data_IF_026044946390
#
_entry.id   IF_026044946390
#
_cell.length_a   1.000
_cell.length_b   1.000
_cell.length_c   1.000
_cell.angle_alpha   90.00
_cell.angle_beta   90.00
_cell.angle_gamma   90.00
#
_symmetry.space_group_name_H-M   'P 1'
#
loop_
_entity.id
_entity.type
_entity.pdbx_description
1 polymer ?
#
# COMPACT_ATOMS: atom_id res chain seq x y z
N UNK A 1 -12.91 9.55 -5.77
CA UNK A 1 -12.27 8.93 -4.46
C UNK A 1 -12.84 9.90 -3.44
N UNK A 2 -12.71 11.27 -3.73
CA UNK A 2 -12.83 12.48 -2.43
C UNK A 2 -14.26 12.12 -1.95
N UNK A 3 -15.34 12.01 -2.46
CA UNK A 3 -16.83 11.18 -2.38
C UNK A 3 -16.68 10.51 -1.09
N UNK A 4 -15.95 9.10 -1.39
CA UNK A 4 -15.13 8.15 -0.10
C UNK A 4 -15.04 8.27 0.73
N UNK A 5 -13.45 9.51 0.50
CA UNK A 5 -12.84 9.77 1.30
C UNK A 5 -13.67 10.67 2.98
N UNK A 6 -14.32 11.82 1.91
CA UNK A 6 -14.90 12.31 3.27
C UNK A 6 -16.07 11.90 3.82
N UNK A 7 -16.85 10.98 3.19
CA UNK A 7 -18.45 10.17 3.85
C UNK A 7 -17.93 9.15 4.57
N UNK A 8 -16.93 8.49 3.76
CA UNK A 8 -17.26 7.42 4.22
C UNK A 8 -18.30 6.24 2.71
N UNK A 9 -17.25 4.84 2.83
CA UNK A 9 -18.28 4.22 1.87
C UNK A 9 -20.06 4.19 2.14
N UNK A 10 -20.07 3.84 3.27
CA UNK A 10 -21.74 3.56 3.84
C UNK A 10 -22.38 4.88 2.83
N UNK A 11 -22.09 5.63 3.33
CA UNK A 11 -22.60 7.61 3.57
C UNK A 11 -22.12 7.97 1.48
N UNK A 12 -21.88 8.05 1.44
CA UNK A 12 -21.23 8.35 -0.12
C UNK A 12 -22.75 7.80 -0.77
N UNK A 13 -22.98 8.30 -2.08
CA UNK A 13 -24.12 8.16 -2.90
C UNK A 13 -23.00 8.11 -4.22
N UNK A 14 -24.13 7.49 -5.32
CA UNK A 14 -23.84 7.44 -6.67
C UNK A 14 -23.99 9.23 -7.24
N UNK A 15 -25.42 9.59 -6.62
CA UNK A 15 -25.26 10.81 -6.85
C UNK A 15 -24.19 11.95 -6.61
N UNK A 16 -23.99 11.62 -5.22
CA UNK A 16 -22.78 12.71 -4.65
C UNK A 16 -21.13 12.66 -5.73
N UNK A 17 -21.41 11.50 -6.36
CA UNK A 17 -20.20 11.19 -6.72
C UNK A 17 -20.17 11.73 -8.28
N UNK A 18 -21.33 11.47 -9.05
CA UNK A 18 -21.92 11.55 -10.20
C UNK A 18 -21.73 13.80 -10.75
N UNK A 19 -22.29 14.22 -9.56
CA UNK A 19 -22.46 15.42 -8.92
C UNK A 19 -20.67 16.53 -9.27
N UNK A 20 -19.66 15.49 -8.51
CA UNK A 20 -18.68 15.71 -8.17
C UNK A 20 -17.77 15.34 -9.90
N UNK A 21 -18.36 14.48 -10.07
CA UNK A 21 -17.83 13.88 -11.54
C UNK A 21 -18.37 14.66 -12.78
N UNK A 22 -19.34 15.60 -13.05
CA UNK A 22 -19.67 16.43 -13.69
C UNK A 22 -20.69 15.62 -14.65
N UNK A 23 -20.58 14.40 -14.04
CA UNK A 23 -21.50 13.41 -14.67
C UNK A 23 -22.82 13.00 -14.48
N UNK A 24 -23.90 12.64 -15.56
CA UNK A 24 -25.49 12.28 -14.95
C UNK A 24 -25.52 11.12 -14.11
N UNK A 25 -26.44 10.65 -13.07
CA UNK A 25 -26.58 9.62 -12.46
C UNK A 25 -26.44 8.22 -13.35
N UNK A 26 -26.78 8.52 -14.64
CA UNK A 26 -27.27 7.03 -15.88
C UNK A 26 -25.74 7.26 -16.13
N UNK A 27 -24.99 7.93 -16.53
CA UNK A 27 -23.43 7.67 -17.19
C UNK A 27 -22.50 6.68 -16.11
N UNK A 28 -22.60 6.81 -14.67
CA UNK A 28 -22.39 6.37 -14.00
C UNK A 28 -22.81 5.04 -13.64
N UNK A 29 -24.40 4.95 -13.55
CA UNK A 29 -24.83 3.64 -13.23
C UNK A 29 -25.21 2.54 -14.78
N UNK A 30 -24.79 3.62 -16.05
CA UNK A 30 -23.98 2.57 -16.80
C UNK A 30 -22.48 1.87 -16.79
N UNK A 31 -21.77 2.78 -16.47
CA UNK A 31 -20.05 2.22 -16.12
C UNK A 31 -19.98 1.44 -15.09
N UNK A 32 -20.81 1.62 -13.34
CA UNK A 32 -20.67 0.90 -12.35
C UNK A 32 -22.36 0.48 -12.08
N UNK A 33 -22.81 -0.66 -12.12
CA UNK A 33 -23.90 -1.05 -11.45
C UNK A 33 -24.46 -1.01 -10.20
N UNK A 34 -23.50 -1.09 -9.76
CA UNK A 34 -23.24 -0.75 -8.07
C UNK A 34 -22.43 -0.09 -7.12
N UNK A 35 -22.53 0.83 -6.60
CA UNK A 35 -21.52 1.56 -5.40
C UNK A 35 -20.05 0.63 -4.93
N UNK A 36 -20.58 -0.98 -5.09
CA UNK A 36 -19.14 -1.56 -4.47
C UNK A 36 -18.21 -1.51 -6.15
N UNK A 37 -18.91 -1.98 -6.97
CA UNK A 37 -17.78 -1.94 -8.25
C UNK A 37 -17.20 -0.29 -8.51
N UNK A 38 -17.76 0.62 -8.57
CA UNK A 38 -17.24 2.22 -8.74
C UNK A 38 -16.50 2.28 -7.64
N UNK A 39 -16.70 2.31 -6.16
CA UNK A 39 -15.51 1.91 -5.28
C UNK A 39 -14.42 0.98 -5.76
N UNK A 40 -14.97 -0.14 -6.16
CA UNK A 40 -13.22 -0.96 -6.17
C UNK A 40 -12.88 -0.24 -7.46
N UNK A 41 -13.45 0.24 -8.23
CA UNK A 41 -12.48 0.71 -9.98
C UNK A 41 -11.75 1.78 -9.05
N UNK A 42 -12.22 3.02 -8.23
CA UNK A 42 -11.69 4.14 -7.12
C UNK A 42 -10.62 3.33 -7.07
N UNK A 43 -10.41 2.39 -5.78
CA UNK A 43 -9.11 1.86 -4.93
C UNK A 43 -8.29 1.06 -6.22
N UNK A 44 -8.55 0.73 -7.59
CA UNK A 44 -8.03 0.07 -8.74
C UNK A 44 -7.22 0.88 -9.15
N UNK A 45 -7.88 2.19 -9.54
CA UNK A 45 -6.77 3.16 -10.19
C UNK A 45 -5.61 4.19 -9.23
N UNK A 46 -5.92 4.02 -7.96
CA UNK A 46 -4.77 4.14 -7.19
C UNK A 46 -3.94 3.16 -6.36
N UNK A 47 -3.95 1.94 -6.75
CA UNK A 47 -3.21 1.07 -6.08
C UNK A 47 -1.28 0.90 -6.60
N UNK A 48 -1.32 1.64 -7.41
CA UNK A 48 0.32 2.50 -7.44
C UNK A 48 0.63 3.36 -6.20
N UNK A 49 -0.35 3.82 -5.55
CA UNK A 49 0.24 4.89 -4.63
C UNK A 49 0.57 3.98 -3.51
N UNK A 50 0.08 2.61 -3.05
CA UNK A 50 0.71 2.02 -1.94
C UNK A 50 1.74 0.80 -2.51
N UNK A 51 1.93 0.26 -3.31
CA UNK A 51 2.99 -0.32 -3.88
C UNK A 51 3.53 -0.31 -5.46
N UNK A 52 4.58 -0.32 -5.93
CA UNK A 52 5.23 -0.18 -6.76
C UNK A 52 5.59 -1.61 -6.96
N UNK A 53 4.90 -2.34 -7.36
CA UNK A 53 5.07 -3.94 -7.58
C UNK A 53 3.91 -4.03 -8.95
N UNK A 54 4.91 -5.14 -9.73
CA UNK A 54 5.95 -5.54 -9.86
C UNK A 54 6.93 -4.86 -10.17
N UNK A 55 8.19 -5.13 -9.47
CA UNK A 55 9.07 -5.04 -10.09
C UNK A 55 10.68 -5.78 -10.51
N UNK A 56 11.80 -5.50 -11.47
CA UNK A 56 12.67 -6.52 -12.04
C UNK A 56 13.21 -7.25 -10.60
N UNK A 57 13.63 -8.17 -11.13
CA UNK A 57 14.50 -9.25 -10.20
C UNK A 57 15.60 -8.36 -9.75
N UNK A 58 16.28 -8.14 -10.77
CA UNK A 58 18.03 -7.41 -10.69
C UNK A 58 17.67 -5.71 -10.83
N UNK A 59 17.84 -5.28 -9.88
CA UNK A 59 17.94 -3.89 -9.30
C UNK A 59 19.45 -3.60 -9.38
N UNK A 60 19.75 -2.74 -9.66
CA UNK A 60 21.68 -2.41 -9.48
C UNK A 60 21.58 -1.52 -7.56
N UNK A 61 19.76 -1.08 -7.23
CA UNK A 61 20.16 -0.51 -6.35
C UNK A 61 20.02 -1.38 -5.10
N UNK A 62 20.61 -1.07 -4.16
CA UNK A 62 20.62 -1.54 -2.64
C UNK A 62 19.31 -1.76 -2.34
N UNK A 63 18.93 -3.48 -1.69
CA UNK A 63 17.92 -3.71 -1.24
C UNK A 63 16.99 -2.77 -0.21
N UNK A 64 17.49 -2.11 0.73
CA UNK A 64 16.90 -0.89 1.49
C UNK A 64 16.05 -0.03 0.86
N UNK A 65 16.98 0.76 -0.37
CA UNK A 65 16.35 1.42 -1.38
C UNK A 65 15.23 1.05 -2.19
N UNK A 66 15.68 0.16 -2.56
CA UNK A 66 14.74 -0.51 -3.82
C UNK A 66 13.32 -0.24 -2.48
N UNK A 67 12.82 -0.93 -1.53
CA UNK A 67 11.84 -1.75 -0.65
C UNK A 67 11.89 -0.10 -0.21
N UNK A 68 12.96 0.79 0.06
CA UNK A 68 11.59 2.51 -0.09
C UNK A 68 10.69 2.68 -1.46
N UNK A 69 11.36 2.39 -2.09
CA UNK A 69 10.43 2.68 -3.59
C UNK A 69 9.14 1.70 -3.31
N UNK A 70 9.57 0.69 -3.21
CA UNK A 70 8.63 -0.53 -3.64
C UNK A 70 7.55 -0.27 -2.65
N UNK A 71 7.48 0.56 -1.29
CA UNK A 71 6.68 0.86 0.18
C UNK A 71 6.39 2.39 -0.79
N UNK A 72 6.79 3.09 -1.92
CA UNK A 72 6.06 4.60 -1.95
C UNK A 72 6.56 5.31 -0.76
N UNK A 73 7.75 4.61 -0.34
CA UNK A 73 7.93 6.00 0.88
C UNK A 73 8.94 7.46 0.08
N UNK A 74 8.98 7.48 -0.98
CA UNK A 74 9.63 8.67 -1.61
C UNK A 74 8.23 9.83 -2.30
N UNK A 75 7.02 9.33 -2.06
CA UNK A 75 6.25 9.83 -2.59
C UNK A 75 5.78 11.39 -2.19
N UNK A 76 5.71 12.46 -2.81
CA UNK A 76 5.15 13.57 -2.91
C UNK A 76 4.46 14.30 -1.95
N UNK A 77 4.26 15.66 -1.33
CA UNK A 77 3.17 15.04 -0.14
C UNK A 77 2.00 14.90 -0.61
N UNK A 78 1.59 15.69 -1.64
CA UNK A 78 0.09 15.52 -2.05
C UNK A 78 -0.26 14.13 -2.88
N UNK A 79 0.86 13.00 -3.30
CA UNK A 79 0.07 11.66 -3.63
C UNK A 79 -0.05 11.10 -2.25
N UNK A 80 1.36 11.14 -0.99
CA UNK A 80 1.11 10.57 0.18
C UNK A 80 -0.04 10.61 1.10
N UNK A 81 -0.41 12.11 0.63
CA UNK A 81 -1.69 12.74 1.28
C UNK A 81 -2.85 12.03 0.36
N UNK A 82 -2.63 11.76 -0.52
CA UNK A 82 -3.65 10.56 -0.96
C UNK A 82 -3.68 9.61 -0.60
N UNK A 83 -2.90 8.80 -0.89
CA UNK A 83 -2.58 7.17 0.05
C UNK A 83 -2.61 7.35 1.28
N UNK A 84 -2.43 8.58 2.08
CA UNK A 84 -2.96 7.79 3.23
C UNK A 84 -4.26 8.24 3.92
N UNK A 85 -5.06 8.72 3.15
CA UNK A 85 -6.78 9.00 2.97
C UNK A 85 -7.20 7.37 2.42
N UNK A 86 -6.62 7.00 1.64
CA UNK A 86 -7.23 5.48 1.14
C UNK A 86 -6.81 4.50 1.83
N UNK A 87 -6.10 4.80 2.66
CA UNK A 87 -5.36 3.54 3.57
C UNK A 87 -6.26 3.76 5.11
N UNK A 88 -6.32 4.65 5.38
CA UNK A 88 -7.80 5.24 6.17
C UNK A 88 -8.77 4.90 6.03
N UNK A 89 -9.48 5.30 4.59
CA UNK A 89 -10.68 4.82 4.46
C UNK A 89 -11.14 3.43 4.38
N UNK A 90 -9.79 2.53 3.65
CA UNK A 90 -9.95 0.96 3.53
C UNK A 90 -10.04 0.48 5.21
N UNK A 91 -8.99 1.17 5.80
CA UNK A 91 -8.61 0.31 7.18
C UNK A 91 -10.13 0.31 8.44
N UNK A 92 -10.59 1.94 7.71
CA UNK A 92 -12.24 1.84 8.79
C UNK A 92 -13.23 1.22 8.20
N UNK A 93 -13.46 1.16 7.08
CA UNK A 93 -14.65 0.77 6.38
C UNK A 93 -13.94 -1.05 6.10
N UNK A 94 -13.09 -1.46 6.31
CA UNK A 94 -12.97 -2.97 6.30
C UNK A 94 -13.10 -3.59 7.90
N UNK A 95 -13.26 -2.98 8.97
CA UNK A 95 -13.98 -3.35 10.34
C UNK A 95 -15.51 -3.15 10.17
N UNK A 96 -16.62 -2.22 9.18
CA UNK A 96 -17.64 -2.19 9.59
C UNK A 96 -18.21 -2.82 8.43
N UNK A 97 -17.74 -3.28 7.38
CA UNK A 97 -18.18 -4.16 6.27
C UNK A 97 -16.63 -5.31 5.50
N UNK A 98 -17.49 -6.59 6.23
CA UNK A 98 -17.22 -8.02 5.84
C UNK A 98 -16.75 -7.93 4.33
N UNK A 99 -17.60 -7.81 3.65
CA UNK A 99 -17.57 -7.67 2.25
C UNK A 99 -16.38 -6.80 1.35
N UNK A 100 -16.08 -5.69 1.98
CA UNK A 100 -14.86 -5.00 1.54
C UNK A 100 -13.77 -5.67 2.08
N UNK A 101 -13.76 -6.38 3.06
CA UNK A 101 -12.31 -7.02 3.13
C UNK A 101 -12.04 -8.20 2.00
N UNK A 102 -13.18 -8.99 1.30
CA UNK A 102 -13.02 -9.89 0.34
C UNK A 102 -12.77 -9.32 -1.28
N UNK A 103 -13.17 -7.94 -1.04
CA UNK A 103 -13.16 -7.58 -2.20
C UNK A 103 -11.79 -6.94 -2.41
N UNK A 104 -11.41 -6.21 -1.18
CA UNK A 104 -9.73 -5.62 -1.10
C UNK A 104 -8.77 -7.11 -1.18
N UNK A 105 -8.89 -8.30 -0.67
CA UNK A 105 -8.34 -9.14 -1.39
C UNK A 105 -8.54 -10.04 -2.61
N UNK A 106 -9.29 -9.67 -3.37
CA UNK A 106 -9.98 -10.17 -4.76
C UNK A 106 -9.19 -9.35 -5.69
N UNK A 107 -8.88 -7.75 -5.68
CA UNK A 107 -8.50 -6.76 -6.11
C UNK A 107 -7.58 -6.59 -6.11
N UNK A 108 -6.26 -7.17 -5.37
CA UNK A 108 -5.25 -6.95 -5.48
C UNK A 108 -4.16 -6.54 -4.40
N UNK A 109 -4.45 -6.66 -3.38
CA UNK A 109 -3.83 -6.34 -2.23
C UNK A 109 -2.76 -7.92 -1.87
N UNK A 110 -4.02 -9.30 -1.98
CA UNK A 110 -2.94 -10.29 -2.04
C UNK A 110 -2.13 -10.40 -2.92
N UNK A 111 -2.38 -9.61 -3.98
CA UNK A 111 -1.62 -9.70 -5.44
C UNK A 111 -0.65 -9.00 -5.18
N UNK A 112 -0.29 -7.93 -4.56
CA UNK A 112 0.66 -6.92 -3.77
C UNK A 112 1.41 -7.86 -2.96
N UNK A 113 1.20 -8.70 -1.98
CA UNK A 113 1.70 -9.57 -1.39
C UNK A 113 2.36 -10.46 -1.99
N UNK A 114 1.91 -11.10 -2.85
CA UNK A 114 2.38 -12.25 -3.88
C UNK A 114 3.93 -12.17 -4.73
N UNK A 115 3.65 -10.59 -5.04
CA UNK A 115 4.76 -9.59 -6.16
C UNK A 115 5.88 -9.27 -4.92
N UNK A 116 5.22 -8.94 -3.86
CA UNK A 116 6.52 -8.61 -2.40
C UNK A 116 7.34 -9.72 -2.50
N UNK A 117 6.43 -10.71 -2.00
CA UNK A 117 7.12 -12.19 -2.02
C UNK A 117 8.05 -12.38 -3.50
N UNK A 118 7.87 -12.52 -4.13
CA UNK A 118 8.44 -13.09 -5.30
C UNK A 118 9.62 -12.70 -5.77
N UNK A 119 9.40 -10.87 -5.57
CA UNK A 119 10.56 -10.33 -5.59
C UNK A 119 11.74 -10.32 -4.25
N UNK A 120 10.96 -10.62 -3.04
CA UNK A 120 12.14 -10.97 -1.64
C UNK A 120 13.13 -12.43 -1.96
N UNK A 121 12.30 -13.30 -2.77
CA UNK A 121 12.27 -14.75 -3.09
C UNK A 121 14.20 -14.29 -4.11
N UNK A 122 13.64 -13.79 -4.89
CA UNK A 122 14.54 -13.25 -5.81
C UNK A 122 15.83 -12.31 -5.88
N UNK A 123 15.79 -11.72 -4.86
CA UNK A 123 16.80 -11.05 -3.75
C UNK A 123 17.72 -12.13 -3.14
N UNK A 124 17.16 -12.88 -2.51
CA UNK A 124 17.56 -13.89 -1.65
C UNK A 124 18.05 -14.89 -2.48
N UNK A 125 18.00 -14.95 -3.76
CA UNK A 125 18.78 -16.59 -4.79
C UNK A 125 19.73 -15.83 -5.28
N UNK A 126 19.91 -14.78 -5.52
CA UNK A 126 21.14 -13.58 -6.21
C UNK A 126 21.76 -13.29 -5.49
N UNK A 127 21.91 -13.81 -3.98
CA UNK A 127 22.64 -13.34 -2.82
C UNK A 127 22.81 -12.21 -2.14
N UNK A 128 21.97 -11.19 -2.64
CA UNK A 128 21.55 -10.06 -2.24
C UNK A 128 21.04 -9.61 -0.96
N UNK A 129 20.49 -10.79 -0.10
CA UNK A 129 20.03 -10.69 0.94
C UNK A 129 20.44 -12.16 1.37
N UNK A 130 19.88 -12.19 2.87
CA UNK A 130 20.45 -13.86 3.04
C UNK A 130 19.07 -14.39 3.19
N UNK A 131 18.73 -15.81 2.85
CA UNK A 131 17.77 -16.74 2.80
C UNK A 131 17.03 -16.62 4.28
N UNK A 132 15.71 -16.42 4.09
CA UNK A 132 15.03 -16.33 4.61
C UNK A 132 13.14 -16.99 4.32
N UNK A 133 12.58 -17.16 5.05
CA UNK A 133 11.10 -17.40 4.48
C UNK A 133 10.65 -15.70 4.14
N UNK A 134 10.30 -16.36 3.01
CA UNK A 134 9.61 -14.68 1.57
C UNK A 134 8.25 -13.91 2.29
N UNK A 135 7.41 -15.21 2.63
CA UNK A 135 6.71 -15.11 3.30
C UNK A 135 6.24 -14.14 4.61
N UNK A 136 7.06 -15.17 5.55
CA UNK A 136 6.88 -14.15 6.65
C UNK A 136 7.63 -12.97 6.26
N UNK A 137 8.48 -12.57 5.51
CA UNK A 137 9.44 -11.74 5.63
C UNK A 137 8.73 -10.37 4.74
N UNK A 138 7.68 -11.14 4.08
CA UNK A 138 6.73 -9.78 3.28
C UNK A 138 5.67 -9.37 3.82
N UNK A 139 5.34 -10.32 4.74
CA UNK A 139 4.09 -10.02 5.92
C UNK A 139 4.80 -8.75 7.35
N UNK A 140 5.86 -8.96 7.69
CA UNK A 140 6.79 -8.39 8.56
C UNK A 140 7.15 -7.16 7.90
N UNK A 141 6.91 -6.88 6.89
CA UNK A 141 7.71 -5.44 6.45
C UNK A 141 6.74 -4.68 6.11
N UNK A 142 5.58 -5.96 5.43
CA UNK A 142 3.92 -4.96 5.18
C UNK A 142 3.74 -4.37 6.45
N UNK A 143 4.00 -5.07 7.90
CA UNK A 143 3.13 -4.65 8.96
C UNK A 143 3.75 -3.04 9.73
N UNK A 144 5.05 -3.36 9.46
CA UNK A 144 5.53 -2.08 10.03
C UNK A 144 5.89 -0.93 9.23
N UNK A 145 5.58 -1.08 7.99
CA UNK A 145 4.89 -0.31 6.72
C UNK A 145 3.73 0.84 7.03
N UNK A 146 2.69 -0.47 6.83
CA UNK A 146 1.40 0.00 6.84
C UNK A 146 0.81 0.48 8.11
N UNK A 147 1.36 -0.50 9.62
CA UNK A 147 1.30 -0.20 10.76
C UNK A 147 2.07 1.48 11.32
N UNK A 148 2.66 1.98 10.46
CA UNK A 148 3.61 2.81 10.96
C UNK A 148 2.82 4.08 10.31
N UNK A 149 1.99 4.06 9.00
CA UNK A 149 1.26 4.70 8.34
C UNK A 149 -0.33 5.13 8.42
N UNK A 150 -0.57 3.75 8.73
CA UNK A 150 -1.73 4.21 9.89
C UNK A 150 -1.85 5.16 11.51
N UNK A 151 -3.07 6.12 11.54
CA UNK A 151 -3.18 6.52 12.32
C UNK A 151 -3.17 5.56 14.00
N UNK A 152 -2.15 5.47 14.36
CA UNK A 152 -2.35 4.76 15.90
C UNK A 152 -2.37 5.59 16.71
N UNK A 153 -1.66 7.08 16.98
CA UNK A 153 -1.74 7.88 17.86
C UNK A 153 -2.63 9.66 16.86
N UNK A 154 -3.06 9.99 17.68
CA UNK A 154 -3.78 11.72 16.73
C UNK A 154 -2.40 12.44 16.93
N UNK A 155 -1.76 12.51 15.74
CA UNK A 155 -0.27 13.53 15.75
C UNK A 155 -0.60 14.90 16.59
N UNK A 156 0.88 15.38 17.41
CA UNK A 156 0.45 17.07 17.58
C UNK A 156 1.42 17.49 16.85
N UNK A 157 0.38 18.25 15.92
CA UNK A 157 0.96 19.30 15.09
C UNK A 157 0.91 18.12 13.55
N UNK A 158 1.50 18.96 13.05
CA UNK A 158 1.33 18.56 11.23
C UNK A 158 2.27 17.40 11.07
N UNK A 159 1.88 16.51 10.11
CA UNK A 159 3.01 15.34 10.25
C UNK A 159 3.99 15.80 8.85
N UNK A 160 5.00 15.44 9.40
CA UNK A 160 6.61 15.55 8.99
C UNK A 160 6.53 14.27 7.67
N UNK A 161 6.02 14.47 6.87
CA UNK A 161 5.84 13.32 6.03
C UNK A 161 7.46 12.64 5.99
N UNK A 162 8.37 13.56 5.47
CA UNK A 162 10.04 12.99 5.53
C UNK A 162 10.36 12.66 6.43
N UNK A 163 10.18 12.82 7.80
CA UNK A 163 10.87 12.30 8.95
C UNK A 163 9.97 10.88 9.18
N UNK A 164 8.81 10.55 8.71
CA UNK A 164 7.75 9.68 8.75
C UNK A 164 8.28 8.14 8.23
N UNK A 165 8.80 8.79 6.38
CA UNK A 165 9.14 8.15 5.67
C UNK A 165 10.80 7.38 5.99
N UNK A 166 11.31 8.36 7.00
CA UNK A 166 13.13 7.97 7.05
C UNK A 166 12.87 7.14 8.08
N UNK A 167 11.62 7.67 9.04
CA UNK A 167 11.70 6.49 10.46
C UNK A 167 11.30 4.75 10.05
N UNK A 168 10.28 5.31 9.03
CA UNK A 168 10.13 3.57 8.37
C UNK A 168 11.03 2.47 7.59
N UNK A 169 11.73 3.48 6.85
CA UNK A 169 13.10 3.18 6.11
C UNK A 169 13.93 2.68 7.05
N UNK A 170 14.12 3.24 8.22
CA UNK A 170 15.35 2.88 9.44
C UNK A 170 14.54 1.51 10.01
N UNK A 171 12.83 0.89 10.04
CA UNK A 171 12.21 -0.06 10.62
C UNK A 171 13.27 -0.95 9.49
N UNK A 172 12.69 -0.65 8.12
CA UNK A 172 13.08 -1.64 7.35
C UNK A 172 14.62 -1.88 7.58
N UNK A 173 15.41 -1.31 7.80
CA UNK A 173 16.40 -1.13 7.86
C UNK A 173 16.75 -1.88 9.20
N UNK A 174 16.07 -2.06 10.31
CA UNK A 174 16.17 -3.36 11.43
C UNK A 174 15.81 -4.58 11.13
N UNK A 175 14.87 -4.28 10.24
CA UNK A 175 14.37 -6.14 10.05
C UNK A 175 15.75 -6.23 8.85
N UNK A 176 15.88 -5.66 7.86
CA UNK A 176 17.37 -6.12 7.54
C UNK A 176 18.42 -6.93 7.90
N UNK A 177 18.76 -5.95 9.07
CA UNK A 177 19.87 -6.45 10.05
C UNK A 177 19.38 -7.76 10.59
N UNK A 178 18.55 -7.73 11.41
CA UNK A 178 18.00 -9.03 11.87
C UNK A 178 17.51 -10.23 10.98
N UNK A 179 17.81 -10.45 10.21
CA UNK A 179 17.82 -11.23 9.36
C UNK A 179 19.32 -11.93 8.82
N UNK A 180 20.31 -11.23 9.70
CA UNK A 180 21.56 -11.57 9.31
C UNK A 180 22.42 -10.75 7.89
N UNK A 181 23.79 -10.78 8.22
CA UNK A 181 24.42 -10.53 6.82
C UNK A 181 24.32 -11.55 5.97
N UNK A 182 24.53 -11.51 4.26
CA UNK A 182 24.32 -12.43 3.58
C UNK A 182 26.13 -13.64 3.71
N UNK A 183 26.06 -14.61 4.18
CA UNK A 183 27.00 -15.24 4.26
C UNK A 183 28.44 -15.13 3.02
N UNK A 184 28.99 -14.44 3.21
CA UNK A 184 29.98 -14.02 2.54
C UNK A 184 30.78 -15.45 2.20
N UNK A 185 30.71 -16.15 1.47
CA UNK A 185 31.15 -17.58 0.93
C UNK A 185 32.67 -17.10 1.36
N UNK A 186 33.39 -18.02 2.40
CA UNK A 186 34.86 -18.17 2.41
C UNK A 186 35.25 -18.99 2.13
N UNK A 187 36.33 -18.36 1.21
CA UNK A 187 37.57 -18.86 -0.26
C UNK A 187 37.58 -20.51 0.36
#
# INVERSE_FOLDING_TARGET
MTSFIEKGFARATTADIAQRGGLSKRDVYRAFPDKTDLFTAAILSRRHLILDLPRPAREERPVLETLRQIFRLDLEDRDAAERDALMNLVARESLLLPELNALLYDTGIIRSRELLIDWLAAQMDRGAMPRHDASDLAGMMMDVVFGALLPRRRPHGPVDRRSQADQITARLGIVLAGIGQPREDAD
#
